data_IF_507392389874
#
_entry.id   IF_507392389874
#
_cell.length_a   1.000
_cell.length_b   1.000
_cell.length_c   1.000
_cell.angle_alpha   90.00
_cell.angle_beta   90.00
_cell.angle_gamma   90.00
#
_symmetry.space_group_name_H-M   'P 1'
#
loop_
_entity.id
_entity.type
_entity.pdbx_description
1 polymer ?
#
# COMPACT_ATOMS: atom_id res chain seq x y z
N UNK A 1 94.18 7.65 27.11
CA UNK A 1 93.42 6.56 27.89
C UNK A 1 92.03 7.08 27.28
N UNK A 2 91.28 6.35 26.91
CA UNK A 2 90.35 5.30 27.71
C UNK A 2 89.24 5.87 28.10
N UNK A 3 87.81 5.99 28.33
CA UNK A 3 87.33 4.76 27.42
C UNK A 3 85.74 5.33 27.18
N UNK A 4 85.12 4.92 26.17
CA UNK A 4 83.60 5.10 25.79
C UNK A 4 83.38 4.00 27.23
N UNK A 5 81.84 4.92 27.21
CA UNK A 5 80.74 3.93 28.29
C UNK A 5 79.42 4.50 27.89
N UNK A 6 78.48 4.06 27.24
CA UNK A 6 77.70 2.74 27.39
C UNK A 6 76.35 3.54 28.43
N UNK A 7 75.26 3.37 27.11
CA UNK A 7 73.55 3.01 27.49
C UNK A 7 73.13 3.66 28.86
N UNK A 8 71.38 4.26 28.44
CA UNK A 8 70.57 3.64 28.97
C UNK A 8 69.72 4.66 28.23
N UNK A 9 68.24 3.53 28.22
CA UNK A 9 67.19 4.08 27.60
C UNK A 9 66.03 4.67 28.36
N UNK A 10 65.20 5.20 27.85
CA UNK A 10 64.07 5.20 27.96
C UNK A 10 62.80 6.10 27.05
N UNK A 11 62.15 5.49 26.18
CA UNK A 11 61.47 5.59 25.46
C UNK A 11 60.29 6.49 25.70
N UNK A 12 59.63 7.77 25.46
CA UNK A 12 58.20 8.01 25.71
C UNK A 12 58.39 8.95 24.53
N UNK A 13 57.72 7.65 23.13
CA UNK A 13 56.58 8.65 22.29
C UNK A 13 55.66 9.57 22.11
N UNK A 14 55.18 10.60 22.43
CA UNK A 14 54.20 11.24 22.65
C UNK A 14 53.62 11.23 21.64
N UNK A 15 52.36 10.31 21.03
CA UNK A 15 51.94 10.41 19.74
C UNK A 15 50.57 11.84 19.82
N UNK A 16 50.67 12.52 19.54
CA UNK A 16 49.72 13.29 19.46
C UNK A 16 48.72 12.76 18.15
N UNK A 17 47.63 12.19 19.32
CA UNK A 17 46.24 11.68 18.03
C UNK A 17 45.77 12.69 17.79
N UNK A 18 45.95 13.77 16.17
CA UNK A 18 44.96 14.38 16.13
C UNK A 18 43.74 13.35 15.53
N UNK A 19 42.40 13.58 16.44
CA UNK A 19 41.01 12.34 15.68
C UNK A 19 40.17 13.68 14.33
N UNK A 20 40.93 13.06 13.72
CA UNK A 20 40.43 13.07 12.65
C UNK A 20 39.15 12.09 12.38
N UNK A 21 37.87 12.64 12.67
CA UNK A 21 36.83 12.20 12.41
C UNK A 21 36.85 12.03 11.15
N UNK A 22 36.95 10.58 10.32
CA UNK A 22 37.13 10.44 9.16
C UNK A 22 35.35 10.23 8.92
N UNK A 23 34.83 11.22 8.27
CA UNK A 23 33.18 10.86 7.67
C UNK A 23 33.24 9.84 6.73
N UNK A 24 32.30 8.82 7.27
CA UNK A 24 32.69 7.74 6.32
C UNK A 24 32.19 7.81 4.49
N UNK A 25 33.14 6.88 4.36
CA UNK A 25 32.55 7.38 2.68
C UNK A 25 31.48 7.67 1.76
N UNK A 26 31.40 8.42 1.26
CA UNK A 26 29.79 9.05 0.55
C UNK A 26 29.47 7.81 -0.53
N UNK A 27 28.42 7.37 -0.11
CA UNK A 27 27.94 6.16 -1.38
C UNK A 27 28.18 7.24 -2.56
N UNK A 28 28.58 6.31 -3.19
CA UNK A 28 28.68 6.65 -4.90
C UNK A 28 27.64 7.13 -5.14
N UNK A 29 26.97 8.76 -5.31
CA UNK A 29 25.91 9.15 -6.37
C UNK A 29 25.49 8.12 -7.40
N UNK A 30 24.10 7.47 -7.13
CA UNK A 30 23.60 6.19 -7.91
C UNK A 30 23.37 7.19 -9.12
N UNK A 31 23.82 6.66 -10.07
CA UNK A 31 22.87 7.64 -11.28
C UNK A 31 21.87 7.78 -11.25
N UNK A 32 21.01 8.96 -11.13
CA UNK A 32 19.35 9.21 -11.37
C UNK A 32 19.29 8.10 -12.19
N UNK A 33 18.15 7.45 -11.24
CA UNK A 33 17.14 6.85 -12.17
C UNK A 33 15.54 7.79 -12.18
N UNK A 34 15.67 7.62 -13.44
CA UNK A 34 14.41 8.87 -13.88
C UNK A 34 12.73 8.91 -13.40
N UNK A 35 12.71 9.37 -13.15
CA UNK A 35 11.40 10.62 -12.59
C UNK A 35 10.22 10.33 -13.55
N UNK A 36 9.21 8.81 -14.09
CA UNK A 36 8.47 8.78 -14.65
C UNK A 36 7.76 7.42 -14.68
N UNK A 37 6.85 7.29 -14.04
CA UNK A 37 5.28 7.18 -14.51
C UNK A 37 4.51 7.42 -13.44
N UNK A 38 3.92 8.55 -13.49
CA UNK A 38 2.55 9.35 -13.33
C UNK A 38 1.82 8.95 -14.40
N UNK A 39 1.38 7.53 -13.88
CA UNK A 39 -0.10 7.17 -15.21
C UNK A 39 -0.92 8.26 -14.69
N UNK A 40 -1.28 9.42 -15.49
CA UNK A 40 -2.09 10.27 -15.57
C UNK A 40 -3.97 9.57 -15.71
N UNK A 41 -3.61 9.04 -14.50
CA UNK A 41 -4.63 8.67 -13.92
C UNK A 41 -5.47 9.47 -12.62
N UNK A 42 -6.96 10.27 -13.15
CA UNK A 42 -7.51 11.24 -12.28
C UNK A 42 -8.49 10.95 -11.23
N UNK A 43 -7.72 9.42 -10.72
CA UNK A 43 -8.55 8.84 -10.07
C UNK A 43 -7.18 8.99 -8.33
N UNK A 44 -7.68 8.80 -7.49
CA UNK A 44 -6.97 9.64 -6.29
C UNK A 44 -7.03 8.28 -5.02
N UNK A 45 -7.35 7.13 -5.21
CA UNK A 45 -7.73 5.81 -4.44
C UNK A 45 -5.68 5.36 -4.52
N UNK A 46 -5.39 5.75 -6.02
CA UNK A 46 -4.07 5.07 -5.58
C UNK A 46 -3.00 6.25 -4.76
N UNK A 47 -3.51 6.12 -3.09
CA UNK A 47 -2.49 6.95 -2.83
C UNK A 47 -1.01 7.21 -3.36
N UNK A 48 -0.61 8.35 -3.18
CA UNK A 48 0.72 8.77 -3.20
C UNK A 48 1.58 8.57 -1.62
N UNK A 49 2.50 7.46 -1.93
CA UNK A 49 3.55 7.57 -0.84
C UNK A 49 3.67 8.58 -0.46
N UNK A 50 3.63 9.02 1.11
CA UNK A 50 4.73 10.58 1.43
C UNK A 50 6.29 10.01 1.86
N UNK A 51 6.91 10.83 1.35
CA UNK A 51 8.36 10.52 1.48
C UNK A 51 8.77 10.22 2.70
N UNK A 52 8.17 10.16 4.30
CA UNK A 52 8.26 9.84 5.61
C UNK A 52 7.93 8.53 5.49
N UNK A 53 7.41 7.86 4.84
CA UNK A 53 7.17 6.54 4.36
C UNK A 53 8.64 5.66 3.89
N UNK A 54 9.36 5.75 4.51
CA UNK A 54 11.14 5.55 3.86
C UNK A 54 10.79 4.39 3.02
N UNK A 55 12.00 4.51 2.18
CA UNK A 55 12.73 3.50 0.84
C UNK A 55 12.00 2.38 1.28
N UNK A 56 11.06 2.36 0.62
CA UNK A 56 9.80 1.13 -0.09
C UNK A 56 10.72 0.41 -1.44
N UNK A 57 11.10 1.10 -1.80
CA UNK A 57 12.45 0.92 -3.11
C UNK A 57 12.51 -1.04 -3.61
N UNK A 58 12.57 -1.46 -2.53
CA UNK A 58 13.04 -3.07 -2.54
C UNK A 58 11.25 -4.02 -2.35
N UNK A 59 10.95 -3.56 -1.74
CA UNK A 59 9.28 -4.06 -1.29
C UNK A 59 8.36 -4.49 -2.67
N UNK A 60 7.95 -5.87 -3.22
CA UNK A 60 6.96 -5.20 -4.26
C UNK A 60 6.21 -3.86 -3.33
N UNK A 61 5.58 -3.23 -4.12
CA UNK A 61 4.71 -1.73 -4.01
C UNK A 61 3.07 -2.76 -4.32
N UNK A 62 2.88 -3.17 -3.38
CA UNK A 62 1.31 -3.96 -3.19
C UNK A 62 0.28 -2.48 -3.93
N UNK A 63 -0.34 -2.82 -4.61
CA UNK A 63 -1.26 -1.64 -5.61
C UNK A 63 -2.16 -1.56 -3.56
N UNK A 64 -1.96 -0.05 -3.55
CA UNK A 64 -2.60 -0.06 -2.37
C UNK A 64 -4.39 -0.71 -2.41
N UNK A 65 -4.78 -1.26 -1.10
CA UNK A 65 -6.06 -1.56 -1.56
C UNK A 65 -7.14 -0.83 -1.36
N UNK A 66 -6.31 0.70 -1.38
CA UNK A 66 -7.62 1.69 -1.43
C UNK A 66 -8.60 1.63 -2.15
N UNK A 67 -10.32 1.72 -2.10
CA UNK A 67 -10.83 1.17 -2.81
C UNK A 67 -11.96 -0.21 -2.65
N UNK A 68 -12.79 -0.93 -3.22
CA UNK A 68 -13.29 -1.64 -3.40
C UNK A 68 -12.78 -3.09 -4.05
N UNK A 69 -12.69 -3.52 -3.56
CA UNK A 69 -11.66 -5.19 -3.50
C UNK A 69 -12.99 -6.30 -3.71
N UNK A 70 -13.50 -6.78 -4.76
CA UNK A 70 -14.11 -7.60 -5.32
C UNK A 70 -13.33 -9.14 -5.00
N UNK A 71 -13.84 -9.25 -4.48
CA UNK A 71 -13.32 -11.10 -3.67
C UNK A 71 -14.45 -12.14 -3.65
N UNK A 72 -14.31 -13.74 -4.07
CA UNK A 72 -15.18 -14.48 -3.59
C UNK A 72 -14.16 -16.01 -3.16
N UNK A 73 -14.69 -16.99 -2.51
CA UNK A 73 -14.07 -18.28 -2.38
C UNK A 73 -13.95 -19.17 -3.77
N UNK A 74 -12.80 -19.62 -3.93
CA UNK A 74 -13.55 -20.61 -4.73
C UNK A 74 -13.96 -21.76 -4.20
N UNK A 75 -14.10 -22.88 -4.97
CA UNK A 75 -14.36 -24.25 -4.52
C UNK A 75 -13.29 -24.96 -3.87
N UNK A 76 -12.31 -24.71 -3.65
CA UNK A 76 -10.86 -25.22 -2.65
C UNK A 76 -11.34 -23.89 -1.55
N UNK A 77 -12.50 -23.15 -1.20
CA UNK A 77 -11.65 -22.23 -0.22
C UNK A 77 -11.09 -21.33 -0.03
N UNK A 78 -10.26 -21.01 -0.85
CA UNK A 78 -9.41 -20.09 -0.97
C UNK A 78 -9.99 -18.85 -1.47
N UNK A 79 -9.72 -18.12 -0.88
CA UNK A 79 -9.96 -16.20 -0.96
C UNK A 79 -9.54 -15.88 -2.49
N UNK A 80 -9.92 -15.51 -3.52
CA UNK A 80 -9.44 -15.06 -4.24
C UNK A 80 -9.64 -13.83 -4.03
N UNK A 81 -8.63 -12.82 -4.56
CA UNK A 81 -8.99 -11.57 -5.26
C UNK A 81 -9.10 -11.68 -6.71
N UNK A 82 -10.37 -10.76 -7.32
CA UNK A 82 -10.51 -10.56 -8.75
C UNK A 82 -9.97 -9.48 -9.46
N UNK A 83 -10.25 -7.97 -8.55
CA UNK A 83 -10.07 -7.10 -8.85
C UNK A 83 -10.54 -6.03 -7.60
N UNK A 84 -9.63 -4.81 -7.89
CA UNK A 84 -10.00 -3.50 -7.12
C UNK A 84 -10.49 -2.37 -8.05
N UNK A 85 -11.68 -2.01 -7.48
CA UNK A 85 -12.53 -1.19 -8.12
C UNK A 85 -11.47 0.52 -7.10
N UNK A 86 -11.61 1.41 -8.04
CA UNK A 86 -10.96 3.04 -7.59
C UNK A 86 -12.19 3.34 -7.49
N UNK A 87 -11.59 4.71 -7.38
CA UNK A 87 -12.56 5.74 -7.12
C UNK A 87 -11.95 7.08 -7.68
N UNK A 88 -12.45 8.37 -7.49
CA UNK A 88 -12.03 9.99 -7.92
C UNK A 88 -11.79 10.25 -5.77
N UNK A 89 -11.27 11.44 -5.95
CA UNK A 89 -11.24 11.61 -4.83
C UNK A 89 -12.49 12.31 -4.06
N UNK A 90 -13.05 11.92 -2.86
CA UNK A 90 -14.08 11.62 -2.20
C UNK A 90 -15.51 11.65 -3.28
N UNK A 91 -15.36 10.53 -3.76
CA UNK A 91 -16.60 9.98 -4.75
C UNK A 91 -16.49 8.87 -4.64
N UNK A 92 -17.98 8.46 -4.79
CA UNK A 92 -18.60 6.76 -4.85
C UNK A 92 -19.00 6.62 -6.23
N UNK A 93 -18.62 7.58 -7.41
CA UNK A 93 -19.35 6.90 -8.35
C UNK A 93 -18.58 6.36 -9.95
N UNK A 94 -18.71 5.48 -9.89
CA UNK A 94 -18.19 4.50 -10.47
C UNK A 94 -18.20 5.34 -12.10
N UNK A 95 -16.41 5.15 -13.07
CA UNK A 95 -16.02 5.63 -14.20
C UNK A 95 -16.76 4.52 -15.04
N UNK A 96 -16.58 5.28 -16.28
CA UNK A 96 -17.09 4.52 -17.17
C UNK A 96 -16.12 3.04 -17.56
N UNK A 97 -15.00 3.73 -17.10
CA UNK A 97 -14.18 2.18 -17.68
C UNK A 97 -14.33 1.04 -16.47
N UNK A 98 -14.44 1.45 -15.07
CA UNK A 98 -14.76 0.71 -14.32
C UNK A 98 -16.11 -0.12 -14.59
N UNK A 99 -17.58 0.37 -14.84
CA UNK A 99 -18.57 -0.08 -14.93
C UNK A 99 -18.12 -1.28 -16.28
N UNK A 100 -17.70 -0.88 -17.47
CA UNK A 100 -17.22 -2.20 -17.77
C UNK A 100 -16.58 -3.41 -17.70
N UNK A 101 -15.15 -3.37 -17.00
CA UNK A 101 -14.58 -4.26 -16.21
C UNK A 101 -15.52 -5.06 -15.30
N UNK A 102 -16.49 -4.30 -14.39
CA UNK A 102 -17.29 -4.97 -13.36
C UNK A 102 -18.48 -5.80 -14.85
N UNK A 103 -18.89 -5.06 -15.53
CA UNK A 103 -19.88 -6.28 -16.59
C UNK A 103 -18.95 -7.05 -17.15
N UNK A 104 -17.65 -7.15 -17.76
CA UNK A 104 -17.14 -8.52 -18.05
C UNK A 104 -16.50 -8.84 -17.15
N UNK A 105 -17.13 -9.55 -15.74
CA UNK A 105 -16.50 -9.90 -15.36
C UNK A 105 -17.94 -10.82 -14.65
N UNK A 106 -19.30 -10.17 -14.58
CA UNK A 106 -20.30 -10.59 -14.11
C UNK A 106 -20.86 -12.01 -14.42
N UNK A 107 -20.34 -12.51 -14.95
CA UNK A 107 -20.45 -14.01 -15.75
C UNK A 107 -19.77 -14.69 -14.15
N UNK A 108 -18.68 -14.56 -13.99
CA UNK A 108 -18.16 -15.30 -12.56
C UNK A 108 -18.51 -14.72 -11.74
N UNK A 109 -18.96 -13.42 -11.44
CA UNK A 109 -19.46 -13.18 -10.28
C UNK A 109 -21.08 -13.82 -10.22
N UNK A 110 -21.23 -14.12 -11.07
CA UNK A 110 -22.51 -14.70 -10.95
C UNK A 110 -22.60 -16.12 -10.35
N UNK A 111 -21.77 -17.14 -10.68
CA UNK A 111 -21.93 -18.22 -10.00
C UNK A 111 -21.02 -18.58 -8.98
N UNK A 112 -20.46 -17.54 -8.56
CA UNK A 112 -19.53 -17.61 -7.39
C UNK A 112 -20.11 -16.76 -6.01
N UNK A 113 -21.06 -15.54 -6.11
CA UNK A 113 -21.15 -14.34 -5.58
C UNK A 113 -20.06 -13.61 -4.88
N UNK A 114 -19.98 -12.46 -4.70
CA UNK A 114 -18.95 -11.44 -4.33
C UNK A 114 -19.04 -11.23 -2.97
N UNK A 115 -17.78 -10.59 -2.63
CA UNK A 115 -17.35 -9.91 -1.01
C UNK A 115 -16.77 -8.63 -1.59
N UNK A 116 -17.22 -7.90 -1.20
CA UNK A 116 -17.22 -6.46 -1.17
C UNK A 116 -16.20 -6.16 -0.13
N UNK A 117 -15.07 -5.62 -0.15
CA UNK A 117 -13.96 -5.18 0.71
C UNK A 117 -13.76 -4.08 0.81
N UNK A 118 -14.46 -2.78 1.64
CA UNK A 118 -13.96 -0.85 1.00
C UNK A 118 -13.21 -0.39 2.08
N UNK A 119 -12.00 -0.41 1.08
CA UNK A 119 -10.73 0.99 1.88
C UNK A 119 -11.04 2.63 1.46
N UNK A 120 -10.46 2.85 2.47
CA UNK A 120 -10.45 4.63 2.24
C UNK A 120 -9.36 5.31 2.59
N UNK A 121 -8.74 6.32 2.27
CA UNK A 121 -7.41 6.85 2.76
C UNK A 121 -7.10 7.49 3.77
N UNK A 122 -6.08 6.48 4.41
CA UNK A 122 -5.68 7.17 5.67
C UNK A 122 -5.46 8.40 6.28
N UNK A 123 -5.50 9.66 5.21
CA UNK A 123 -5.18 10.69 5.63
C UNK A 123 -6.45 11.83 6.07
N UNK A 124 -7.52 10.79 6.39
CA UNK A 124 -8.90 11.57 6.51
C UNK A 124 -9.16 11.03 8.16
N UNK A 125 -10.15 11.39 8.77
CA UNK A 125 -10.53 10.72 9.85
C UNK A 125 -11.29 9.52 9.48
N UNK A 126 -11.30 8.42 10.45
CA UNK A 126 -11.81 6.93 10.54
C UNK A 126 -13.47 7.37 10.17
N UNK A 127 -13.73 7.76 11.09
CA UNK A 127 -15.49 7.83 10.57
C UNK A 127 -15.64 8.53 9.09
N UNK A 128 -15.34 9.53 8.86
CA UNK A 128 -14.72 9.63 7.16
C UNK A 128 -14.87 8.75 6.34
N UNK A 129 -13.80 7.95 7.49
CA UNK A 129 -13.02 7.21 6.12
C UNK A 129 -14.46 5.84 5.70
N UNK A 130 -14.32 5.46 6.83
CA UNK A 130 -15.83 4.66 6.93
C UNK A 130 -17.34 4.71 6.06
N UNK A 131 -17.66 6.28 6.29
CA UNK A 131 -18.65 6.25 5.78
C UNK A 131 -18.24 6.67 4.15
N UNK A 132 -17.46 6.96 3.33
CA UNK A 132 -16.53 6.80 2.20
C UNK A 132 -16.49 5.45 1.62
N UNK A 133 -15.92 4.65 2.21
CA UNK A 133 -16.16 3.04 1.77
C UNK A 133 -17.43 2.54 1.58
N UNK A 134 -18.39 2.94 2.93
CA UNK A 134 -19.54 2.69 2.91
C UNK A 134 -20.14 2.78 1.45
N UNK A 135 -20.11 4.33 1.24
CA UNK A 135 -20.93 5.13 -0.20
C UNK A 135 -20.32 4.05 -1.54
N UNK A 136 -18.93 3.57 -1.28
CA UNK A 136 -18.53 3.34 -2.41
C UNK A 136 -18.98 2.15 -2.94
N UNK A 137 -18.81 0.88 -1.12
CA UNK A 137 -19.72 -0.25 -1.77
C UNK A 137 -21.39 -0.11 -2.04
N UNK A 138 -21.73 0.30 -1.84
CA UNK A 138 -23.02 0.44 -2.25
C UNK A 138 -23.59 1.11 -3.57
N UNK A 139 -22.33 1.55 -4.14
CA UNK A 139 -22.31 2.28 -5.75
C UNK A 139 -21.71 0.75 -6.64
N UNK A 140 -20.69 -0.13 -5.80
CA UNK A 140 -20.14 -1.17 -6.58
C UNK A 140 -21.55 -2.39 -6.80
N UNK A 141 -22.31 -2.36 -5.59
CA UNK A 141 -23.23 -3.09 -4.66
C UNK A 141 -24.46 -2.87 -5.90
N UNK A 142 -24.99 -1.73 -5.66
CA UNK A 142 -25.93 -1.78 -6.69
C UNK A 142 -25.73 -2.03 -8.03
N UNK A 143 -24.09 -1.96 -8.93
CA UNK A 143 -24.42 -1.76 -9.98
C UNK A 143 -23.57 -3.28 -10.74
N UNK A 144 -23.46 -3.76 -9.74
CA UNK A 144 -23.58 -5.20 -9.95
C UNK A 144 -24.96 -6.51 -9.34
N UNK A 145 -25.81 -5.77 -8.63
CA UNK A 145 -26.97 -6.24 -8.78
C UNK A 145 -27.83 -5.51 -10.10
N UNK A 146 -28.06 -4.85 -10.61
CA UNK A 146 -28.49 -4.67 -11.97
C UNK A 146 -27.87 -5.64 -13.02
N UNK A 147 -26.56 -6.24 -12.54
CA UNK A 147 -26.52 -7.28 -13.31
C UNK A 147 -26.34 -8.52 -13.15
N UNK A 148 -27.26 -8.38 -12.18
CA UNK A 148 -27.76 -9.49 -11.30
C UNK A 148 -26.71 -10.62 -10.81
N UNK A 149 -25.58 -10.19 -9.82
CA UNK A 149 -24.20 -10.59 -9.33
C UNK A 149 -25.06 -10.50 -7.98
N UNK A 150 -25.17 -11.79 -7.33
CA UNK A 150 -25.39 -11.93 -5.84
C UNK A 150 -24.16 -11.33 -5.08
N UNK A 151 -24.22 -10.22 -3.93
CA UNK A 151 -23.26 -9.91 -3.04
C UNK A 151 -23.59 -10.57 -1.49
N UNK A 152 -22.71 -11.31 -1.63
CA UNK A 152 -23.00 -12.61 -0.43
C UNK A 152 -22.43 -11.51 0.93
N UNK A 153 -21.33 -11.07 0.99
CA UNK A 153 -20.85 -10.26 2.38
C UNK A 153 -20.02 -8.68 1.96
N UNK A 154 -20.05 -7.68 2.77
CA UNK A 154 -20.22 -6.43 2.38
C UNK A 154 -19.11 -6.35 3.92
N UNK A 155 -17.78 -5.52 3.78
CA UNK A 155 -16.98 -5.29 4.65
C UNK A 155 -16.21 -4.15 4.72
N UNK A 156 -16.62 -3.41 6.12
CA UNK A 156 -16.18 -1.78 5.81
C UNK A 156 -14.70 -1.67 6.42
N UNK A 157 -13.40 -1.54 5.77
CA UNK A 157 -12.47 -1.42 6.91
C UNK A 157 -11.96 0.30 6.60
N UNK A 158 -12.85 1.52 6.02
CA UNK A 158 -11.78 2.29 6.20
C UNK A 158 -10.16 2.65 6.10
N UNK A 159 -9.74 3.34 6.68
CA UNK A 159 -8.04 3.75 6.76
C UNK A 159 -7.48 2.28 7.40
N UNK A 160 -8.38 1.21 7.90
CA UNK A 160 -7.53 0.48 8.73
C UNK A 160 -7.21 -1.04 7.52
N UNK A 161 -5.83 -1.18 8.01
CA UNK A 161 -4.88 -2.24 7.07
C UNK A 161 -4.89 -3.42 7.67
N UNK A 162 -5.52 -3.64 8.71
CA UNK A 162 -5.12 -4.72 9.50
C UNK A 162 -6.83 -4.78 10.34
N UNK A 163 -8.41 -4.91 9.21
CA UNK A 163 -9.78 -5.02 9.43
C UNK A 163 -10.03 -6.30 10.30
N UNK A 164 -10.67 -6.03 11.69
CA UNK A 164 -11.65 -6.69 12.00
C UNK A 164 -12.38 -7.40 11.48
N UNK A 165 -12.58 -8.45 11.38
CA UNK A 165 -13.59 -9.43 10.62
C UNK A 165 -15.34 -9.35 11.09
N UNK A 166 -15.57 -8.54 12.37
CA UNK A 166 -17.07 -7.96 12.90
C UNK A 166 -17.00 -7.02 11.94
N UNK A 167 -16.55 -6.57 11.12
CA UNK A 167 -16.63 -5.33 10.27
C UNK A 167 -17.26 -5.61 9.02
N UNK A 168 -17.13 -7.18 8.36
CA UNK A 168 -17.97 -7.38 7.72
C UNK A 168 -19.67 -8.02 7.75
N UNK A 169 -20.12 -7.54 7.27
CA UNK A 169 -22.34 -7.83 7.52
C UNK A 169 -22.11 -8.95 5.95
N UNK A 170 -23.04 -10.09 6.83
CA UNK A 170 -23.48 -10.96 5.55
C UNK A 170 -24.72 -9.81 4.80
N UNK A 171 -24.90 -10.41 3.73
CA UNK A 171 -26.35 -9.78 3.14
C UNK A 171 -27.14 -10.66 3.34
N UNK A 172 -28.26 -11.20 3.97
CA UNK A 172 -29.21 -11.89 4.15
C UNK A 172 -29.90 -11.77 3.38
N UNK A 173 -30.13 -12.53 2.35
CA UNK A 173 -31.27 -12.10 0.95
C UNK A 173 -32.87 -11.86 1.20
#
# INVERSE_FOLDING_TARGET
MKKTSLSLLFSVGLLVACTSQQEPPEPPLAQRTELVVLRQSTYSDAAWIDEEEGTYIWLPQTISPFGINLSFNNADGQHKLLHTVYFKTDSAVLSTAEKRRLTRMAPVLRTQGVTLSGYADPRASTAYNNRLAKRRIDSVAAYLGNLGVTVNRECVFGETRLPNSELCEWRTE
#
